data_IF_143993031156
#
_entry.id   IF_143993031156
#
_cell.length_a   1.000
_cell.length_b   1.000
_cell.length_c   1.000
_cell.angle_alpha   90.00
_cell.angle_beta   90.00
_cell.angle_gamma   90.00
#
_symmetry.space_group_name_H-M   'P 1'
#
loop_
_entity.id
_entity.type
_entity.pdbx_description
1 polymer ?
#
# COMPACT_ATOMS: atom_id res chain seq x y z
N UNK A 1 -8.67 40.28 -46.42
CA UNK A 1 -9.31 39.77 -44.78
C UNK A 1 -9.79 38.12 -45.09
N UNK A 2 -8.99 37.33 -45.99
CA UNK A 2 -8.99 35.30 -45.67
C UNK A 2 -8.52 34.99 -45.06
N UNK A 3 -7.51 35.47 -44.20
CA UNK A 3 -6.78 34.74 -43.44
C UNK A 3 -7.48 34.60 -41.84
N UNK A 4 -8.34 34.66 -41.34
CA UNK A 4 -9.28 34.79 -39.99
C UNK A 4 -10.14 33.74 -39.73
N UNK A 5 -10.49 32.86 -41.23
CA UNK A 5 -11.45 31.63 -41.04
C UNK A 5 -10.51 30.05 -40.35
N UNK A 6 -9.72 30.41 -41.27
CA UNK A 6 -8.98 28.95 -40.89
C UNK A 6 -7.83 28.92 -39.53
N UNK A 7 -7.68 30.10 -39.15
CA UNK A 7 -7.25 29.82 -37.52
C UNK A 7 -8.38 29.92 -36.43
N UNK A 8 -10.01 29.96 -36.76
CA UNK A 8 -10.99 30.09 -35.89
C UNK A 8 -11.19 28.33 -35.64
N UNK A 9 -10.92 27.77 -36.97
CA UNK A 9 -11.78 25.89 -37.04
C UNK A 9 -10.94 25.63 -36.89
N UNK A 10 -9.47 25.37 -36.98
CA UNK A 10 -8.07 24.85 -36.11
C UNK A 10 -8.58 24.56 -34.56
N UNK A 11 -8.72 25.58 -33.87
CA UNK A 11 -8.86 25.53 -32.63
C UNK A 11 -9.76 24.45 -32.00
N UNK A 12 -11.34 24.55 -32.56
CA UNK A 12 -12.31 23.75 -32.60
C UNK A 12 -12.10 22.48 -32.21
N UNK A 13 -11.39 21.90 -33.28
CA UNK A 13 -10.88 20.23 -33.79
C UNK A 13 -10.41 19.93 -32.53
N UNK A 14 -9.15 21.00 -32.11
CA UNK A 14 -8.17 20.10 -30.98
C UNK A 14 -8.29 20.56 -29.52
N UNK A 15 -10.07 21.50 -29.50
CA UNK A 15 -10.73 21.17 -27.97
C UNK A 15 -11.32 20.00 -28.18
N UNK A 16 -12.36 19.93 -29.31
CA UNK A 16 -13.10 18.73 -29.72
C UNK A 16 -12.30 17.15 -29.55
N UNK A 17 -11.45 17.02 -29.70
CA UNK A 17 -10.22 16.31 -29.46
C UNK A 17 -10.00 15.75 -28.17
N UNK A 18 -9.93 16.85 -27.49
CA UNK A 18 -9.15 17.08 -26.12
C UNK A 18 -10.31 16.59 -25.65
N UNK A 19 -11.28 17.14 -25.41
CA UNK A 19 -12.63 16.59 -24.77
C UNK A 19 -13.29 15.06 -24.83
N UNK A 20 -12.96 14.75 -25.99
CA UNK A 20 -13.37 13.17 -26.67
C UNK A 20 -12.73 12.44 -25.83
N UNK A 21 -11.43 12.86 -25.95
CA UNK A 21 -10.17 11.83 -24.93
C UNK A 21 -10.68 11.64 -23.78
N UNK A 22 -10.73 13.12 -22.79
CA UNK A 22 -10.86 12.99 -21.29
C UNK A 22 -12.32 12.09 -21.29
N UNK A 23 -13.24 12.41 -22.01
CA UNK A 23 -15.01 11.66 -21.95
C UNK A 23 -14.71 9.95 -22.19
N UNK A 24 -13.92 9.79 -23.38
CA UNK A 24 -13.49 8.25 -23.86
C UNK A 24 -12.62 7.31 -22.68
N UNK A 25 -11.55 7.82 -22.03
CA UNK A 25 -10.46 7.49 -21.06
C UNK A 25 -11.70 6.98 -19.93
N UNK A 26 -12.09 8.45 -19.47
CA UNK A 26 -13.41 8.48 -18.18
C UNK A 26 -14.70 7.12 -18.09
N UNK A 27 -14.92 7.12 -19.60
CA UNK A 27 -15.67 5.86 -19.69
C UNK A 27 -15.18 4.88 -19.55
N UNK A 28 -13.89 4.78 -20.07
CA UNK A 28 -13.14 3.42 -20.31
C UNK A 28 -13.13 2.78 -19.03
N UNK A 29 -12.56 3.97 -17.79
CA UNK A 29 -11.82 3.40 -16.41
C UNK A 29 -13.37 2.99 -15.76
N UNK A 30 -14.31 3.68 -16.06
CA UNK A 30 -15.82 3.78 -15.02
C UNK A 30 -16.17 2.35 -16.02
N UNK A 31 -16.03 1.74 -17.22
CA UNK A 31 -16.81 0.36 -17.60
C UNK A 31 -15.73 -0.36 -16.99
N UNK A 32 -13.98 -0.72 -16.96
CA UNK A 32 -13.61 -1.46 -16.49
C UNK A 32 -13.36 -1.89 -15.17
N UNK A 33 -13.87 -0.57 -14.26
CA UNK A 33 -14.08 -0.60 -13.24
C UNK A 33 -15.84 -1.13 -12.51
N UNK A 34 -16.26 -0.85 -13.43
CA UNK A 34 -17.90 -1.85 -13.46
C UNK A 34 -17.62 -3.41 -13.29
N UNK A 35 -16.90 -3.93 -14.75
CA UNK A 35 -16.52 -5.38 -14.86
C UNK A 35 -15.54 -5.99 -14.01
N UNK A 36 -15.09 -5.29 -12.67
CA UNK A 36 -14.06 -5.64 -11.93
C UNK A 36 -14.84 -7.20 -11.38
N UNK A 37 -16.64 -7.10 -11.10
CA UNK A 37 -16.99 -8.47 -10.62
C UNK A 37 -16.66 -9.24 -11.39
N UNK A 38 -16.35 -9.36 -12.59
CA UNK A 38 -16.22 -10.76 -13.79
C UNK A 38 -14.62 -10.70 -14.24
N UNK A 39 -13.64 -9.82 -14.22
CA UNK A 39 -12.55 -9.61 -14.49
C UNK A 39 -11.16 -9.43 -13.31
N UNK A 40 -11.84 -9.39 -12.31
CA UNK A 40 -11.18 -8.79 -10.98
C UNK A 40 -10.08 -7.45 -11.56
N UNK A 41 -9.84 -7.07 -10.36
CA UNK A 41 -9.01 -5.51 -10.45
C UNK A 41 -8.20 -5.01 -11.71
N UNK A 42 -7.29 -6.40 -12.34
CA UNK A 42 -6.10 -6.46 -12.95
C UNK A 42 -6.13 -5.48 -14.36
N UNK A 43 -7.49 -5.50 -15.31
CA UNK A 43 -7.45 -4.85 -16.44
C UNK A 43 -7.64 -3.36 -15.76
N UNK A 44 -8.23 -2.79 -15.15
CA UNK A 44 -8.25 -1.93 -14.19
C UNK A 44 -6.79 -0.97 -13.85
N UNK A 45 -5.87 -1.78 -12.94
CA UNK A 45 -4.69 -1.81 -12.68
C UNK A 45 -3.59 -1.66 -13.59
N UNK A 46 -3.60 -2.40 -14.70
CA UNK A 46 -3.11 -2.52 -16.49
C UNK A 46 -3.34 -0.85 -16.88
N UNK A 47 -4.84 -0.86 -17.09
CA UNK A 47 -4.82 0.81 -17.46
C UNK A 47 -4.31 1.70 -16.76
N UNK A 48 -4.34 1.87 -15.92
CA UNK A 48 -4.11 3.22 -14.53
C UNK A 48 -2.73 2.86 -14.78
N UNK A 49 -1.72 1.86 -14.79
CA UNK A 49 -0.35 1.52 -15.09
C UNK A 49 -0.05 2.04 -16.46
N UNK A 50 -0.80 1.97 -17.54
CA UNK A 50 -0.48 2.25 -19.10
C UNK A 50 -0.48 4.26 -19.18
N UNK A 51 -1.55 4.52 -18.37
CA UNK A 51 -1.89 5.83 -18.43
C UNK A 51 -0.92 6.16 -17.42
N UNK A 52 -0.15 6.26 -16.73
CA UNK A 52 0.78 6.77 -16.29
C UNK A 52 2.28 6.82 -17.04
N UNK A 53 2.83 5.86 -17.59
CA UNK A 53 3.95 5.62 -18.17
C UNK A 53 3.45 6.98 -19.80
N UNK A 54 1.94 6.46 -20.51
CA UNK A 54 1.49 7.46 -21.66
C UNK A 54 1.37 8.92 -20.94
N UNK A 55 1.30 8.99 -19.59
CA UNK A 55 1.48 10.27 -18.91
C UNK A 55 3.26 11.49 -19.59
N UNK A 56 3.91 9.97 -18.60
CA UNK A 56 5.71 10.66 -19.03
C UNK A 56 6.03 10.43 -20.04
N UNK A 57 5.47 9.60 -21.00
CA UNK A 57 5.99 9.90 -22.22
C UNK A 57 5.13 11.40 -23.22
N UNK A 58 4.03 11.21 -23.19
CA UNK A 58 3.13 12.93 -23.15
C UNK A 58 3.78 13.77 -22.93
N UNK A 59 4.41 14.04 -21.52
CA UNK A 59 5.25 15.27 -20.94
C UNK A 59 6.29 15.31 -21.99
N UNK A 60 7.17 13.96 -22.47
CA UNK A 60 8.08 14.55 -23.14
C UNK A 60 8.41 15.07 -25.04
N UNK A 61 6.84 14.84 -25.03
CA UNK A 61 6.48 15.51 -26.33
C UNK A 61 6.30 17.17 -26.51
N UNK A 62 6.39 17.06 -25.18
CA UNK A 62 5.77 18.34 -24.70
C UNK A 62 4.25 19.55 -26.07
N UNK A 63 3.26 18.48 -26.54
CA UNK A 63 1.75 18.77 -27.11
C UNK A 63 1.09 19.77 -26.05
N UNK A 64 1.34 20.88 -26.53
CA UNK A 64 0.56 21.97 -26.00
C UNK A 64 -0.59 22.71 -26.75
N UNK A 65 -1.43 22.77 -26.31
CA UNK A 65 -3.08 23.57 -27.21
C UNK A 65 -3.21 25.04 -26.71
N UNK A 66 -3.06 25.74 -27.59
CA UNK A 66 -3.41 27.06 -27.03
C UNK A 66 -4.91 27.57 -27.12
N UNK A 67 -5.50 27.27 -25.79
CA UNK A 67 -6.37 28.03 -25.01
C UNK A 67 -7.12 28.99 -25.70
N UNK A 68 -6.73 30.19 -25.18
CA UNK A 68 -7.05 31.46 -25.41
C UNK A 68 -5.43 32.47 -25.42
N UNK A 69 -5.14 33.40 -25.35
CA UNK A 69 -4.01 34.16 -25.42
C UNK A 69 -3.55 34.23 -23.54
N UNK A 70 -2.08 33.39 -23.91
CA UNK A 70 -1.60 33.26 -22.37
C UNK A 70 -2.11 31.86 -21.39
N UNK A 71 -3.53 31.26 -21.94
CA UNK A 71 -3.61 29.86 -21.67
C UNK A 71 -3.18 29.00 -22.63
N UNK A 72 -2.63 27.87 -22.05
CA UNK A 72 -1.76 26.41 -22.64
C UNK A 72 -2.17 25.25 -21.70
N UNK A 73 -2.74 24.90 -22.50
CA UNK A 73 -2.93 23.07 -22.20
C UNK A 73 -2.33 22.49 -22.79
N UNK A 74 -1.24 21.96 -21.75
CA UNK A 74 -0.80 20.62 -22.08
C UNK A 74 -1.58 19.10 -21.59
N UNK A 75 -1.02 18.67 -23.03
CA UNK A 75 -2.22 17.40 -23.03
C UNK A 75 -1.80 16.03 -21.87
N UNK A 76 -0.25 15.93 -21.88
CA UNK A 76 -0.15 15.04 -20.68
C UNK A 76 -0.86 15.30 -19.27
N UNK A 77 -0.73 16.35 -18.37
CA UNK A 77 -1.51 16.87 -17.25
C UNK A 77 -2.77 16.84 -16.92
N UNK A 78 -3.27 17.50 -18.33
CA UNK A 78 -4.57 18.30 -18.43
C UNK A 78 -5.57 17.14 -18.82
N UNK A 79 -4.97 15.37 -19.32
CA UNK A 79 -5.91 14.41 -19.92
C UNK A 79 -5.96 13.66 -18.73
N UNK A 80 -4.56 13.25 -18.15
CA UNK A 80 -4.16 12.28 -18.07
C UNK A 80 -3.92 11.79 -16.37
N UNK A 81 -4.06 13.10 -15.84
CA UNK A 81 -4.23 13.25 -14.00
C UNK A 81 -5.13 13.04 -13.50
N UNK A 82 -6.03 13.89 -14.32
CA UNK A 82 -7.63 13.66 -14.14
C UNK A 82 -8.36 12.57 -14.16
N UNK A 83 -8.10 11.55 -15.33
CA UNK A 83 -8.50 10.14 -15.19
C UNK A 83 -8.17 9.04 -13.88
N UNK A 84 -6.51 9.44 -13.93
CA UNK A 84 -5.75 8.87 -12.88
C UNK A 84 -6.03 9.18 -11.33
N UNK A 85 -6.47 9.92 -11.21
CA UNK A 85 -7.40 10.77 -9.48
C UNK A 85 -8.64 10.49 -9.72
N UNK A 86 -9.29 10.56 -10.48
CA UNK A 86 -10.74 9.95 -10.97
C UNK A 86 -11.15 8.39 -10.33
N UNK A 87 -10.01 7.68 -11.23
CA UNK A 87 -9.99 5.83 -10.92
C UNK A 87 -9.61 5.92 -9.06
N UNK A 88 -8.75 6.27 -9.16
CA UNK A 88 -8.10 6.16 -7.61
C UNK A 88 -9.10 6.40 -6.92
N UNK A 89 -10.20 7.66 -6.88
CA UNK A 89 -10.87 8.42 -6.18
C UNK A 89 -12.12 6.81 -6.27
N UNK A 90 -12.88 6.34 -6.90
CA UNK A 90 -13.25 5.91 -7.77
C UNK A 90 -13.03 4.08 -6.31
N UNK A 91 -12.13 3.69 -6.65
CA UNK A 91 -11.28 2.85 -6.04
C UNK A 91 -11.36 2.95 -4.56
N UNK A 92 -10.85 4.02 -3.87
CA UNK A 92 -11.26 4.26 -2.85
C UNK A 92 -12.29 4.26 -2.28
N UNK A 93 -13.58 4.98 -3.09
CA UNK A 93 -14.86 5.31 -2.75
C UNK A 93 -15.57 3.34 -2.53
N UNK A 94 -15.56 3.00 -4.09
CA UNK A 94 -15.86 1.92 -4.07
C UNK A 94 -15.55 0.67 -3.14
N UNK A 95 -14.22 0.29 -3.61
CA UNK A 95 -13.30 -1.05 -3.10
C UNK A 95 -12.65 -0.66 -1.03
N UNK A 96 -12.46 0.56 -0.92
CA UNK A 96 -12.28 0.48 0.55
C UNK A 96 -10.69 1.28 0.57
N UNK A 97 -10.05 1.52 1.61
CA UNK A 97 -8.60 2.25 2.03
C UNK A 97 -7.58 1.15 1.69
N UNK A 98 -7.62 -0.01 1.81
CA UNK A 98 -6.46 -1.04 1.84
C UNK A 98 -6.35 -1.01 0.27
N UNK A 99 -7.71 -1.70 -0.36
CA UNK A 99 -7.10 -1.68 -1.91
C UNK A 99 -6.48 -0.47 -2.60
N UNK A 100 -7.16 0.53 -2.29
CA UNK A 100 -6.95 1.51 -2.99
C UNK A 100 -5.42 2.54 -2.50
N UNK A 101 -4.88 1.97 -1.14
CA UNK A 101 -3.85 1.98 -0.98
C UNK A 101 -2.43 1.13 -1.85
N UNK A 102 -2.87 -0.51 -1.73
CA UNK A 102 -2.31 -1.10 -2.74
C UNK A 102 -2.02 -0.60 -4.12
N UNK A 103 -2.98 -0.05 -4.77
CA UNK A 103 -2.99 0.49 -5.89
C UNK A 103 -2.17 1.76 -5.78
N UNK A 104 -2.28 3.14 -4.90
CA UNK A 104 -1.31 4.14 -4.74
C UNK A 104 0.38 3.60 -4.82
N UNK A 105 1.20 2.56 -4.10
CA UNK A 105 2.11 1.64 -3.47
C UNK A 105 2.63 1.55 -4.85
N UNK A 106 1.58 0.77 -5.60
CA UNK A 106 2.16 0.19 -7.29
C UNK A 106 2.27 1.50 -8.19
N UNK A 107 1.26 2.45 -7.99
CA UNK A 107 1.56 3.53 -9.32
C UNK A 107 2.70 4.29 -8.83
N UNK A 108 3.35 4.99 -7.01
CA UNK A 108 4.32 5.31 -6.94
C UNK A 108 5.33 4.68 -7.27
N UNK A 109 5.44 3.25 -7.30
CA UNK A 109 6.30 2.02 -7.71
C UNK A 109 6.76 2.35 -9.13
N UNK A 110 5.16 2.50 -10.09
CA UNK A 110 5.92 2.47 -11.35
C UNK A 110 6.65 3.91 -11.66
N UNK A 111 5.99 5.13 -11.06
CA UNK A 111 6.37 6.64 -11.51
C UNK A 111 7.77 6.59 -10.65
N UNK A 112 8.61 5.74 -9.78
CA UNK A 112 9.81 5.56 -9.46
C UNK A 112 10.49 4.72 -9.98
N UNK A 113 9.90 3.83 -10.74
CA UNK A 113 10.99 3.15 -12.15
C UNK A 113 11.06 4.24 -13.23
N UNK A 114 9.80 4.48 -13.40
CA UNK A 114 10.47 5.82 -14.95
C UNK A 114 11.84 6.75 -14.50
N UNK A 115 11.79 7.39 -13.52
CA UNK A 115 12.47 8.48 -12.06
C UNK A 115 13.66 7.37 -12.97
N UNK A 116 14.06 6.29 -12.40
CA UNK A 116 14.97 5.25 -12.63
C UNK A 116 15.57 5.24 -13.84
N UNK A 117 14.86 4.90 -14.54
CA UNK A 117 15.44 4.53 -16.27
C UNK A 117 15.41 5.85 -16.75
N UNK A 118 15.00 6.91 -16.47
CA UNK A 118 15.27 8.24 -17.02
C UNK A 118 16.59 8.75 -16.57
N UNK A 119 16.96 8.78 -15.01
CA UNK A 119 18.75 8.70 -14.69
C UNK A 119 19.18 8.10 -15.68
N UNK A 120 18.96 6.79 -15.69
CA UNK A 120 20.26 5.50 -16.33
C UNK A 120 20.23 6.28 -17.85
N UNK A 121 19.31 6.84 -18.54
CA UNK A 121 19.34 7.38 -20.16
C UNK A 121 20.10 8.40 -20.18
N UNK A 122 20.01 9.37 -19.16
CA UNK A 122 20.99 10.87 -18.63
C UNK A 122 22.42 10.10 -18.49
N UNK A 123 22.37 9.23 -17.90
CA UNK A 123 23.64 8.72 -17.48
C UNK A 123 24.17 8.21 -18.85
N UNK A 124 23.75 7.40 -19.76
CA UNK A 124 24.60 6.64 -21.12
C UNK A 124 24.62 8.00 -22.38
N UNK A 125 23.94 9.29 -22.29
CA UNK A 125 24.39 10.26 -22.89
C UNK A 125 24.90 11.53 -22.43
N UNK A 126 25.12 11.31 -21.09
CA UNK A 126 26.23 12.34 -20.32
C UNK A 126 27.89 11.85 -20.25
N UNK A 127 27.81 9.93 -20.01
CA UNK A 127 29.03 9.32 -19.30
C UNK A 127 29.70 8.64 -21.04
N UNK A 128 28.40 9.44 -22.32
CA UNK A 128 28.71 8.39 -23.40
C UNK A 128 30.20 8.60 -24.35
N UNK A 129 31.12 7.19 -25.04
CA UNK A 129 31.92 6.94 -25.63
C UNK A 129 31.88 6.63 -26.48
N UNK A 130 32.97 6.34 -27.85
CA UNK A 130 32.90 6.29 -29.06
C UNK A 130 32.15 4.90 -29.00
N UNK A 131 31.32 3.99 -27.93
CA UNK A 131 30.83 2.92 -28.28
C UNK A 131 29.31 3.33 -28.52
N UNK A 132 29.31 4.45 -27.91
CA UNK A 132 28.19 5.07 -27.64
C UNK A 132 27.08 5.59 -28.85
N UNK A 133 26.57 4.98 -29.59
CA UNK A 133 25.81 5.59 -31.17
C UNK A 133 24.26 6.22 -30.49
N UNK A 134 24.00 7.55 -30.54
CA UNK A 134 22.63 7.66 -30.74
C UNK A 134 22.06 8.07 -32.09
N UNK A 135 20.91 7.19 -32.11
CA UNK A 135 20.24 7.40 -33.36
C UNK A 135 18.83 7.96 -33.23
N UNK A 136 18.69 8.34 -32.42
CA UNK A 136 17.31 9.35 -31.99
C UNK A 136 17.26 10.45 -33.04
N UNK A 137 15.80 10.75 -33.78
CA UNK A 137 15.26 11.47 -34.38
C UNK A 137 15.02 13.00 -34.19
N UNK A 138 14.51 13.07 -32.75
CA UNK A 138 14.73 14.31 -31.64
C UNK A 138 15.93 14.73 -31.44
N UNK A 139 16.36 16.02 -31.80
CA UNK A 139 17.67 16.48 -30.80
C UNK A 139 17.86 16.04 -29.23
N UNK A 140 18.65 15.27 -28.86
CA UNK A 140 18.52 14.54 -27.74
C UNK A 140 19.17 15.45 -26.50
N UNK A 141 20.49 16.36 -26.87
CA UNK A 141 20.74 17.76 -25.96
C UNK A 141 19.81 19.11 -25.41
N UNK A 142 18.41 18.56 -25.76
CA UNK A 142 17.11 19.49 -25.30
C UNK A 142 16.19 18.91 -24.69
N UNK A 143 16.39 17.38 -24.74
CA UNK A 143 15.21 16.37 -24.01
C UNK A 143 15.64 16.50 -22.62
N UNK A 144 16.81 15.83 -22.17
CA UNK A 144 17.17 15.16 -20.60
C UNK A 144 18.58 16.36 -19.87
N UNK A 145 17.96 17.25 -19.62
CA UNK A 145 18.20 18.65 -19.03
C UNK A 145 18.35 17.90 -17.43
N UNK A 146 18.76 18.47 -16.71
CA UNK A 146 18.55 18.84 -14.70
C UNK A 146 17.20 19.22 -14.93
N UNK A 147 16.51 20.26 -15.58
CA UNK A 147 15.40 20.78 -15.48
C UNK A 147 14.16 19.77 -16.30
N UNK A 148 14.24 19.06 -16.86
CA UNK A 148 13.37 18.08 -17.39
C UNK A 148 13.64 17.10 -15.85
N UNK A 149 14.82 16.75 -15.07
CA UNK A 149 14.87 15.95 -14.27
C UNK A 149 13.82 16.38 -13.03
N UNK A 150 13.93 17.67 -12.82
CA UNK A 150 13.50 18.59 -11.74
C UNK A 150 11.73 18.47 -12.05
N UNK A 151 11.44 18.68 -13.51
CA UNK A 151 9.89 18.24 -13.97
C UNK A 151 9.65 16.91 -13.79
N UNK A 152 9.55 15.86 -13.44
CA UNK A 152 9.78 14.25 -13.62
C UNK A 152 9.09 14.52 -11.77
N UNK A 153 10.71 14.75 -11.05
CA UNK A 153 10.73 14.56 -10.00
C UNK A 153 9.50 15.50 -9.02
N UNK A 154 8.96 16.47 -9.88
CA UNK A 154 7.89 17.47 -9.53
C UNK A 154 6.55 16.63 -9.84
N UNK A 155 6.35 16.39 -10.77
CA UNK A 155 5.34 15.22 -11.23
C UNK A 155 4.57 13.98 -10.07
N UNK A 156 6.20 13.62 -10.00
CA UNK A 156 6.10 12.44 -8.45
C UNK A 156 5.27 12.70 -7.47
N UNK A 157 6.33 14.36 -7.07
CA UNK A 157 5.52 14.41 -5.65
C UNK A 157 4.05 14.77 -5.58
N UNK A 158 3.60 15.80 -6.96
CA UNK A 158 2.46 16.31 -7.06
C UNK A 158 1.73 14.97 -7.09
N UNK A 159 1.64 13.99 -7.75
CA UNK A 159 1.31 12.97 -7.77
C UNK A 159 0.46 12.11 -6.52
N UNK A 160 1.66 12.05 -5.87
CA UNK A 160 1.43 11.18 -4.57
C UNK A 160 0.84 12.42 -3.07
N UNK A 161 0.40 13.91 -3.66
CA UNK A 161 -0.28 15.00 -2.64
C UNK A 161 -0.69 14.21 -2.86
N UNK A 162 -1.71 14.21 -4.40
CA UNK A 162 -3.03 14.46 -5.25
C UNK A 162 -3.55 13.17 -4.43
N UNK A 163 -3.14 12.22 -4.47
CA UNK A 163 -3.73 10.93 -3.67
C UNK A 163 -4.32 10.89 -2.89
N UNK A 164 -3.32 11.57 -1.88
CA UNK A 164 -3.75 11.95 -0.30
C UNK A 164 -5.06 12.75 -0.21
N UNK A 165 -4.38 13.87 -1.13
CA UNK A 165 -5.42 15.38 -1.10
C UNK A 165 -7.06 14.66 -1.41
N UNK A 166 -7.12 13.86 -2.54
CA UNK A 166 -8.44 13.30 -2.97
C UNK A 166 -8.90 12.59 -2.09
N UNK A 167 -8.49 12.20 -1.17
CA UNK A 167 -8.84 11.12 -0.33
C UNK A 167 -9.55 11.68 0.77
N UNK A 168 -8.60 12.68 1.51
CA UNK A 168 -8.75 14.27 2.62
C UNK A 168 -9.86 14.66 2.26
N UNK A 169 -9.80 15.39 1.06
CA UNK A 169 -11.27 16.38 0.81
C UNK A 169 -12.17 15.83 0.88
N UNK A 170 -12.62 14.40 -0.04
CA UNK A 170 -13.76 13.60 -0.23
C UNK A 170 -14.10 13.35 1.21
N UNK A 171 -13.40 12.73 2.72
CA UNK A 171 -13.78 12.04 3.60
C UNK A 171 -13.60 13.26 4.83
N UNK A 172 -13.23 14.32 4.37
CA UNK A 172 -13.89 15.56 5.53
C UNK A 172 -15.08 16.00 4.94
N UNK A 173 -15.15 16.42 3.57
CA UNK A 173 -16.35 16.94 3.14
C UNK A 173 -17.54 16.25 3.68
N UNK A 174 -17.96 14.68 3.89
CA UNK A 174 -18.51 13.85 4.49
C UNK A 174 -18.86 13.81 5.63
N UNK A 175 -17.72 13.98 6.97
CA UNK A 175 -17.35 14.29 8.02
C UNK A 175 -18.02 15.38 8.63
N UNK A 176 -17.24 15.95 7.92
CA UNK A 176 -18.49 18.02 8.43
C UNK A 176 -19.43 18.48 7.83
N UNK A 177 -19.75 18.23 6.73
CA UNK A 177 -20.63 19.27 5.74
C UNK A 177 -22.18 17.82 5.43
N UNK A 178 -21.97 16.55 5.74
CA UNK A 178 -22.85 15.50 5.67
C UNK A 178 -23.30 15.26 3.79
N UNK A 179 -21.96 16.08 2.80
CA UNK A 179 -22.93 16.11 1.83
C UNK A 179 -22.88 14.63 0.68
N UNK A 180 -24.12 14.94 -0.29
CA UNK A 180 -24.13 13.66 -0.99
C UNK A 180 -22.75 13.16 -1.68
N UNK A 181 -22.90 11.90 -1.96
CA UNK A 181 -21.59 11.08 -2.22
C UNK A 181 -20.95 11.94 -3.33
N UNK A 182 -21.58 11.89 -4.56
CA UNK A 182 -21.28 12.49 -5.96
C UNK A 182 -21.02 14.29 -5.64
N UNK A 183 -21.57 14.98 -4.92
CA UNK A 183 -21.20 16.51 -4.52
C UNK A 183 -19.28 15.91 -4.05
N UNK A 184 -19.09 15.36 -3.00
CA UNK A 184 -18.06 14.90 -2.74
C UNK A 184 -17.12 14.65 -3.37
N UNK A 185 -17.22 13.66 -4.15
CA UNK A 185 -16.47 13.24 -5.14
C UNK A 185 -15.58 14.46 -6.18
N UNK A 186 -16.87 15.04 -6.84
CA UNK A 186 -16.95 15.90 -7.94
C UNK A 186 -15.09 17.39 -7.48
N UNK A 187 -16.35 17.41 -6.23
CA UNK A 187 -15.35 18.40 -5.44
C UNK A 187 -14.10 18.19 -4.70
N UNK A 188 -13.99 16.95 -4.25
CA UNK A 188 -12.82 16.37 -4.07
C UNK A 188 -12.04 16.14 -5.66
N UNK A 189 -12.10 15.72 -6.45
CA UNK A 189 -11.41 15.48 -8.05
C UNK A 189 -11.08 17.44 -8.03
N UNK A 190 -11.60 18.07 -8.05
CA UNK A 190 -11.88 18.97 -8.44
C UNK A 190 -10.04 20.16 -7.57
N UNK A 191 -10.36 19.94 -6.09
CA UNK A 191 -9.28 20.52 -5.32
C UNK A 191 -8.21 19.90 -5.64
N UNK A 192 -8.15 18.12 -5.36
CA UNK A 192 -6.91 17.68 -5.99
C UNK A 192 -6.68 17.98 -6.73
N UNK A 193 -6.93 18.45 -7.97
CA UNK A 193 -6.39 18.69 -9.06
C UNK A 193 -5.91 19.98 -9.26
N UNK A 194 -6.24 21.05 -8.52
CA UNK A 194 -6.07 22.28 -7.73
C UNK A 194 -4.45 22.58 -7.17
N UNK A 195 -4.33 21.40 -6.29
CA UNK A 195 -3.65 21.16 -5.21
C UNK A 195 -2.34 20.48 -6.53
N UNK A 196 -2.72 19.65 -7.69
CA UNK A 196 -1.76 19.31 -8.64
C UNK A 196 -1.14 20.30 -9.15
N UNK A 197 -1.87 21.23 -9.82
CA UNK A 197 -1.10 22.54 -10.14
C UNK A 197 0.00 23.23 -9.44
N UNK A 198 -0.73 23.46 -8.20
CA UNK A 198 -0.01 24.20 -6.79
C UNK A 198 1.29 23.89 -6.79
N UNK A 199 1.49 22.35 -6.47
CA UNK A 199 2.32 21.89 -5.90
C UNK A 199 3.05 21.49 -6.96
N UNK A 200 2.90 20.90 -8.58
CA UNK A 200 3.77 21.07 -9.36
C UNK A 200 4.52 22.37 -9.97
N UNK A 201 3.77 23.59 -10.04
CA UNK A 201 4.36 24.88 -10.70
C UNK A 201 5.38 25.02 -9.64
N UNK A 202 4.75 25.20 -7.85
CA UNK A 202 5.82 25.39 -6.83
C UNK A 202 7.21 24.60 -7.38
N UNK A 203 6.96 23.23 -7.67
CA UNK A 203 8.40 22.40 -7.52
C UNK A 203 9.11 22.86 -8.54
N UNK A 204 8.58 22.97 -9.60
CA UNK A 204 9.23 22.92 -11.12
C UNK A 204 9.57 24.20 -11.02
N UNK A 205 8.59 25.13 -10.72
CA UNK A 205 8.48 26.60 -11.66
C UNK A 205 9.40 27.83 -10.37
N UNK A 206 9.13 27.59 -9.20
CA UNK A 206 9.44 28.66 -7.85
C UNK A 206 10.74 29.38 -8.39
N UNK A 207 10.68 30.36 -8.70
CA UNK A 207 11.88 31.58 -8.65
C UNK A 207 12.14 32.04 -10.39
N UNK A 208 11.30 31.10 -10.95
CA UNK A 208 11.19 31.81 -12.72
C UNK A 208 9.85 32.60 -13.15
N UNK A 209 9.78 33.70 -13.93
CA UNK A 209 8.86 34.02 -14.41
C UNK A 209 7.51 33.46 -14.58
N UNK A 210 7.78 32.23 -15.03
CA UNK A 210 6.64 31.46 -15.67
C UNK A 210 5.90 31.32 -14.86
N UNK A 211 6.49 31.12 -13.81
CA UNK A 211 5.59 30.36 -12.36
C UNK A 211 4.15 31.25 -12.07
N UNK A 212 4.13 32.18 -12.41
CA UNK A 212 3.15 33.71 -12.21
C UNK A 212 1.91 33.33 -13.54
N UNK A 213 2.65 33.26 -14.74
CA UNK A 213 2.16 33.26 -15.82
C UNK A 213 1.41 31.67 -16.18
N UNK A 214 2.13 30.39 -15.90
CA UNK A 214 1.15 29.40 -16.11
C UNK A 214 0.58 29.20 -15.16
N UNK A 215 0.87 29.03 -14.19
CA UNK A 215 -0.27 28.61 -13.15
C UNK A 215 -2.03 29.13 -12.82
N UNK A 216 -2.56 30.13 -13.75
CA UNK A 216 -3.79 30.21 -14.23
C UNK A 216 -4.44 29.35 -15.46
N UNK A 217 -3.64 29.15 -15.96
CA UNK A 217 -3.67 28.31 -17.17
C UNK A 217 -3.67 27.02 -16.62
N UNK A 218 -3.23 26.44 -15.90
CA UNK A 218 -3.23 25.40 -15.18
C UNK A 218 -4.30 24.77 -14.63
N UNK A 219 -4.52 25.78 -13.92
CA UNK A 219 -5.86 25.81 -12.91
C UNK A 219 -7.24 25.87 -13.63
N UNK A 220 -6.85 26.60 -14.86
CA UNK A 220 -8.83 26.31 -15.60
C UNK A 220 -8.47 25.12 -16.39
N UNK A 221 -7.66 24.73 -16.82
CA UNK A 221 -7.13 23.37 -17.53
C UNK A 221 -8.04 22.32 -16.92
N UNK A 222 -7.37 22.51 -15.73
CA UNK A 222 -7.76 21.25 -14.75
C UNK A 222 -9.17 20.86 -14.08
N UNK A 223 -9.89 23.01 -14.04
CA UNK A 223 -11.11 23.24 -13.83
C UNK A 223 -11.66 22.41 -15.05
N UNK A 224 -11.81 22.88 -16.17
CA UNK A 224 -12.69 22.48 -17.35
C UNK A 224 -12.02 20.75 -17.23
N UNK A 225 -11.48 20.11 -17.42
CA UNK A 225 -11.55 18.38 -16.70
C UNK A 225 -12.28 17.88 -15.64
N UNK A 226 -12.17 18.63 -14.94
CA UNK A 226 -13.08 18.13 -13.49
C UNK A 226 -14.31 18.34 -14.16
N UNK A 227 -14.91 19.47 -13.96
CA UNK A 227 -16.08 19.66 -14.92
C UNK A 227 -17.12 18.58 -16.00
N UNK A 228 -16.23 18.58 -16.77
CA UNK A 228 -16.46 17.35 -17.84
C UNK A 228 -16.96 16.19 -17.32
N UNK A 229 -15.48 15.66 -16.72
CA UNK A 229 -15.58 14.19 -15.52
C UNK A 229 -16.89 13.94 -15.18
N UNK A 230 -17.15 14.95 -13.79
CA UNK A 230 -18.05 15.20 -12.82
C UNK A 230 -19.21 14.42 -12.72
N UNK A 231 -20.09 14.72 -14.13
CA UNK A 231 -21.27 14.58 -14.63
C UNK A 231 -21.67 12.72 -14.36
N UNK A 232 -20.51 12.15 -15.00
CA UNK A 232 -20.14 10.53 -15.13
C UNK A 232 -19.88 10.04 -14.15
N UNK A 233 -18.76 10.78 -13.41
CA UNK A 233 -18.49 10.23 -12.23
C UNK A 233 -19.78 10.25 -11.11
N UNK A 234 -20.60 11.28 -11.11
CA UNK A 234 -21.64 11.41 -10.26
C UNK A 234 -23.00 10.04 -10.65
N UNK A 235 -23.37 9.97 -12.11
CA UNK A 235 -24.02 9.10 -11.94
C UNK A 235 -23.45 7.52 -11.95
N UNK A 236 -22.20 7.01 -12.28
CA UNK A 236 -21.82 6.02 -11.63
C UNK A 236 -22.00 5.48 -10.48
N UNK A 237 -21.20 6.72 -9.50
CA UNK A 237 -20.94 6.61 -8.25
C UNK A 237 -22.87 6.57 -7.71
N UNK A 238 -24.04 6.67 -8.04
CA UNK A 238 -25.23 7.32 -7.48
C UNK A 238 -26.09 6.04 -8.19
N UNK A 239 -25.79 5.58 -9.19
CA UNK A 239 -26.95 4.45 -9.99
C UNK A 239 -25.49 2.92 -9.87
N UNK A 240 -24.31 3.17 -10.45
CA UNK A 240 -23.55 1.74 -10.98
C UNK A 240 -23.22 1.42 -9.68
N UNK A 241 -21.73 1.84 -9.20
CA UNK A 241 -21.14 1.78 -7.85
C UNK A 241 -21.83 1.21 -7.07
N UNK A 242 -22.91 1.67 -5.85
CA UNK A 242 -23.72 0.63 -5.31
C UNK A 242 -24.13 -0.93 -5.74
N UNK A 243 -24.32 -1.09 -7.09
CA UNK A 243 -24.55 -2.43 -6.93
C UNK A 243 -23.22 -3.74 -6.82
N UNK A 244 -22.38 -2.92 -6.69
CA UNK A 244 -20.97 -3.51 -6.60
C UNK A 244 -20.87 -4.92 -5.44
N UNK A 245 -20.61 -6.06 -5.38
CA UNK A 245 -20.58 -6.79 -4.56
C UNK A 245 -19.55 -6.41 -3.58
N UNK A 246 -19.26 -5.80 -2.25
CA UNK A 246 -18.77 -5.69 -1.60
C UNK A 246 -18.51 -4.00 -1.76
N UNK A 247 -19.15 -3.40 -1.80
CA UNK A 247 -19.25 -1.78 -1.89
C UNK A 247 -19.14 -0.62 -0.95
N UNK A 248 -18.03 -0.43 -0.55
CA UNK A 248 -17.58 0.31 0.68
C UNK A 248 -17.93 1.60 0.45
N UNK A 249 -18.28 2.44 -0.01
CA UNK A 249 -18.98 3.96 -0.10
C UNK A 249 -19.28 4.14 0.58
N UNK A 250 -20.11 3.67 1.65
CA UNK A 250 -21.63 4.01 2.92
C UNK A 250 -20.31 3.86 3.95
N UNK A 251 -19.46 3.26 4.15
CA UNK A 251 -18.42 2.91 5.03
C UNK A 251 -17.81 4.32 5.99
N UNK A 252 -18.10 4.78 7.07
CA UNK A 252 -17.34 5.76 7.92
C UNK A 252 -15.96 6.02 7.90
N UNK A 253 -15.08 6.46 7.58
CA UNK A 253 -13.69 6.64 7.56
C UNK A 253 -13.12 8.04 8.21
N UNK A 254 -12.30 7.64 9.38
CA UNK A 254 -11.64 8.81 9.05
C UNK A 254 -11.20 9.52 8.44
N UNK A 255 -10.56 11.06 8.36
CA UNK A 255 -10.41 11.90 7.34
C UNK A 255 -9.36 11.62 6.40
N UNK A 256 -8.22 10.91 7.49
CA UNK A 256 -6.70 10.46 6.85
C UNK A 256 -6.65 9.26 6.99
N UNK A 257 -7.75 8.11 7.03
CA UNK A 257 -7.48 6.98 6.59
C UNK A 257 -7.00 6.54 5.04
N UNK A 258 -7.13 7.12 4.73
CA UNK A 258 -5.75 6.76 3.30
C UNK A 258 -4.13 7.32 3.42
N UNK A 259 -3.64 7.79 4.16
CA UNK A 259 -2.51 8.09 5.27
C UNK A 259 -2.04 6.80 6.03
N UNK A 260 -3.47 6.80 6.95
CA UNK A 260 -2.61 5.76 8.35
C UNK A 260 -3.85 4.20 8.32
N UNK A 261 -4.63 4.03 7.27
CA UNK A 261 -5.26 2.93 7.29
C UNK A 261 -4.66 1.62 7.18
N UNK A 262 -3.46 1.42 6.87
CA UNK A 262 -2.64 0.50 6.79
C UNK A 262 -1.93 -0.12 8.36
N UNK A 263 -1.58 1.67 8.79
CA UNK A 263 -0.87 1.34 10.40
C UNK A 263 -2.07 0.71 11.12
N UNK A 264 -3.07 1.72 10.99
CA UNK A 264 -3.88 1.41 12.08
C UNK A 264 -4.16 -0.52 11.83
N UNK A 265 -4.72 -0.84 10.52
CA UNK A 265 -5.10 -2.25 10.21
C UNK A 265 -3.80 -2.87 11.23
N UNK A 266 -2.73 -3.26 10.47
CA UNK A 266 -1.31 -3.66 11.02
C UNK A 266 -1.23 -3.69 12.70
N UNK A 267 -1.74 -2.16 13.29
CA UNK A 267 -1.73 -1.98 15.13
C UNK A 267 -2.85 -3.02 15.47
N UNK A 268 -3.95 -3.16 14.90
CA UNK A 268 -4.93 -3.73 15.26
C UNK A 268 -4.73 -5.24 15.36
N UNK A 269 -4.29 -5.97 14.32
CA UNK A 269 -3.82 -7.28 14.03
C UNK A 269 -2.72 -7.81 15.18
N UNK A 270 -2.07 -6.79 14.84
CA UNK A 270 -1.02 -6.65 16.48
C UNK A 270 -1.03 -6.87 17.42
N UNK A 271 -1.93 -6.35 18.05
CA UNK A 271 -2.82 -6.59 19.36
C UNK A 271 -3.39 -7.27 19.44
N UNK A 272 -4.40 -8.04 18.41
CA UNK A 272 -5.01 -9.40 18.76
C UNK A 272 -4.11 -10.44 18.79
N UNK A 273 -3.56 -10.35 18.34
CA UNK A 273 -2.07 -11.33 17.94
C UNK A 273 -1.17 -11.84 19.39
N UNK A 274 -1.19 -10.32 20.06
CA UNK A 274 -0.57 -10.09 21.34
C UNK A 274 -1.44 -10.59 22.63
N UNK A 275 -3.28 -10.10 22.66
CA UNK A 275 -4.43 -10.00 23.39
C UNK A 275 -4.42 -12.45 23.32
N UNK A 276 -4.83 -12.61 22.02
CA UNK A 276 -4.80 -14.01 22.04
C UNK A 276 -3.50 -14.73 22.44
N UNK A 277 -2.09 -14.64 22.67
CA UNK A 277 -0.69 -15.06 22.63
C UNK A 277 -0.93 -15.22 24.51
N UNK A 278 -1.27 -13.87 24.99
CA UNK A 278 -1.17 -13.44 26.22
C UNK A 278 -2.23 -14.28 27.05
N UNK A 279 -3.60 -14.30 26.51
CA UNK A 279 -4.61 -15.11 27.23
C UNK A 279 -4.16 -16.49 26.86
N UNK A 280 -4.15 -17.13 25.81
CA UNK A 280 -3.52 -18.71 26.18
C UNK A 280 -2.11 -19.21 27.09
N UNK A 281 -1.30 -18.16 26.83
CA UNK A 281 -0.51 -18.05 27.95
C UNK A 281 -0.54 -17.98 29.25
N UNK A 282 -1.91 -17.03 29.79
CA UNK A 282 -2.44 -17.35 31.09
C UNK A 282 -3.46 -18.73 31.25
N UNK A 283 -3.92 -19.02 30.18
CA UNK A 283 -4.73 -20.53 29.93
C UNK A 283 -3.31 -21.42 30.60
N UNK A 284 -2.57 -21.61 29.54
CA UNK A 284 -1.31 -22.65 30.17
C UNK A 284 -0.90 -22.54 31.60
N UNK A 285 -0.51 -20.96 31.86
CA UNK A 285 -0.01 -20.61 33.76
C UNK A 285 -1.11 -21.26 34.51
N UNK A 286 -2.23 -21.23 33.89
CA UNK A 286 -3.27 -21.79 35.16
C UNK A 286 -3.42 -23.51 35.08
N UNK A 287 -3.18 -23.99 33.92
CA UNK A 287 -3.17 -25.17 33.76
C UNK A 287 -2.19 -25.68 34.29
N UNK A 288 -1.11 -25.77 34.22
CA UNK A 288 0.40 -25.74 34.26
C UNK A 288 0.56 -25.56 36.27
N UNK A 289 0.24 -24.77 36.64
CA UNK A 289 0.42 -24.50 38.21
C UNK A 289 -0.99 -24.82 39.50
N UNK A 290 -1.88 -25.33 38.74
CA UNK A 290 -2.84 -26.14 39.73
C UNK A 290 -3.08 -27.63 39.61
N UNK A 291 -2.32 -28.10 38.33
CA UNK A 291 -2.42 -29.85 37.93
C UNK A 291 -1.31 -30.12 39.32
N UNK A 292 -1.52 -30.79 40.03
CA UNK A 292 -0.48 -31.81 41.31
C UNK A 292 0.53 -32.58 40.52
N UNK A 293 0.36 -32.78 39.39
CA UNK A 293 1.31 -34.22 38.54
C UNK A 293 2.56 -33.46 37.60
N UNK A 294 3.49 -33.79 37.85
CA UNK A 294 4.39 -33.60 36.75
C UNK A 294 4.69 -33.72 35.35
N UNK A 295 4.11 -32.46 34.77
CA UNK A 295 4.05 -32.38 33.54
C UNK A 295 5.99 -32.49 33.14
N UNK A 296 6.36 -32.67 31.91
CA UNK A 296 7.34 -32.36 31.23
C UNK A 296 7.45 -32.26 29.89
N UNK A 297 8.44 -31.67 29.13
CA UNK A 297 8.54 -31.78 27.73
C UNK A 297 10.04 -31.61 27.62
N UNK A 298 10.39 -32.76 26.31
CA UNK A 298 11.47 -32.90 26.17
C UNK A 298 12.24 -32.66 24.48
N UNK A 299 12.85 -31.96 24.14
CA UNK A 299 13.71 -32.34 22.82
C UNK A 299 14.44 -33.68 22.34
N UNK A 300 13.25 -34.87 21.63
CA UNK A 300 14.06 -35.98 21.84
C UNK A 300 14.98 -36.37 20.94
N UNK A 301 15.23 -35.10 19.65
CA UNK A 301 16.48 -35.28 19.12
C UNK A 301 17.55 -34.50 19.95
N UNK A 302 17.35 -33.91 20.88
CA UNK A 302 18.61 -32.81 21.48
C UNK A 302 18.94 -33.11 22.61
N UNK A 303 18.62 -34.38 23.34
CA UNK A 303 18.46 -35.19 24.41
C UNK A 303 18.34 -34.19 25.40
N UNK A 304 17.69 -33.20 26.01
CA UNK A 304 17.23 -31.90 26.21
C UNK A 304 15.81 -31.59 26.59
N UNK A 305 15.58 -31.14 28.32
CA UNK A 305 14.63 -30.93 29.11
C UNK A 305 13.99 -29.48 28.21
N UNK A 306 13.03 -29.08 27.94
CA UNK A 306 12.21 -27.78 27.43
C UNK A 306 11.45 -27.02 28.33
N UNK A 307 10.81 -28.14 29.39
CA UNK A 307 10.20 -27.37 30.23
C UNK A 307 9.50 -28.69 31.26
N UNK A 308 9.54 -28.21 32.34
CA UNK A 308 8.80 -28.86 33.64
C UNK A 308 7.96 -28.17 34.69
N UNK A 309 6.65 -28.69 34.28
CA UNK A 309 6.00 -27.68 35.74
C UNK A 309 6.41 -27.99 36.77
N UNK A 310 5.28 -26.69 37.78
CA UNK A 310 5.78 -26.06 39.01
C UNK A 310 5.73 -27.24 39.70
N UNK A 311 4.52 -28.47 39.60
CA UNK A 311 5.31 -29.66 40.71
C UNK A 311 5.78 -30.02 40.09
N UNK A 312 7.15 -30.58 39.83
CA UNK A 312 8.36 -30.94 39.90
C UNK A 312 8.92 -30.27 41.19
N UNK A 313 9.24 -29.25 41.32
CA UNK A 313 9.55 -28.51 42.61
C UNK A 313 8.87 -28.89 43.76
N UNK A 314 7.30 -28.59 43.93
CA UNK A 314 6.80 -29.19 44.96
C UNK A 314 6.68 -30.44 45.02
N UNK A 315 7.14 -31.40 44.34
CA UNK A 315 7.17 -33.04 44.12
C UNK A 315 8.74 -33.62 45.03
N UNK A 316 9.40 -33.35 44.07
CA UNK A 316 10.90 -33.61 44.21
C UNK A 316 11.72 -32.54 45.08
N UNK A 317 11.10 -31.63 45.50
CA UNK A 317 12.37 -30.55 46.44
C UNK A 317 13.45 -29.70 45.49
N UNK A 318 13.61 -30.35 44.62
CA UNK A 318 14.75 -30.17 43.33
C UNK A 318 14.20 -28.59 42.48
N UNK A 319 15.16 -27.64 42.64
CA UNK A 319 14.90 -26.65 41.20
C UNK A 319 15.21 -26.55 40.20
N UNK A 320 13.84 -27.00 38.96
CA UNK A 320 14.01 -27.89 37.64
C UNK A 320 15.38 -27.20 37.04
N UNK A 321 15.91 -26.03 37.37
CA UNK A 321 17.05 -25.66 35.69
C UNK A 321 18.02 -26.07 36.18
N UNK A 322 18.48 -26.97 37.23
CA UNK A 322 19.71 -28.37 37.03
C UNK A 322 19.43 -29.32 36.17
N UNK A 323 18.24 -29.53 35.61
CA UNK A 323 17.68 -30.32 35.05
C UNK A 323 17.67 -30.40 33.26
N UNK A 324 17.68 -28.89 33.22
CA UNK A 324 17.48 -28.42 31.52
C UNK A 324 18.62 -29.08 30.95
N UNK A 325 19.87 -28.74 31.38
CA UNK A 325 21.13 -29.11 30.56
C UNK A 325 21.52 -30.33 30.52
N UNK A 326 21.13 -30.88 32.11
CA UNK A 326 21.69 -32.37 32.64
C UNK A 326 20.40 -33.27 32.62
N UNK A 327 19.60 -33.45 32.08
CA UNK A 327 18.67 -34.53 32.15
C UNK A 327 18.75 -36.12 32.56
N UNK A 328 19.74 -36.21 32.35
CA UNK A 328 20.69 -37.73 33.16
C UNK A 328 20.65 -37.95 34.26
N UNK A 329 20.81 -36.17 35.18
CA UNK A 329 20.79 -36.12 36.82
C UNK A 329 19.62 -36.37 36.92
N UNK A 330 17.94 -36.93 36.58
CA UNK A 330 16.94 -37.24 37.10
C UNK A 330 17.48 -38.93 37.36
N UNK A 331 18.01 -39.44 37.37
CA UNK A 331 17.93 -41.14 37.70
C UNK A 331 18.73 -40.75 39.11
N UNK A 332 19.35 -39.77 39.21
CA UNK A 332 19.96 -39.65 40.32
C UNK A 332 19.28 -39.33 41.69
N UNK A 333 17.98 -38.89 41.61
CA UNK A 333 16.60 -38.73 42.43
C UNK A 333 15.81 -40.19 42.75
N UNK A 334 16.36 -41.31 41.48
CA UNK A 334 15.31 -42.39 41.97
C UNK A 334 16.13 -43.57 43.09
N UNK A 335 15.50 -44.33 43.71
CA UNK A 335 16.29 -44.92 44.03
C UNK A 335 16.86 -46.18 43.78
N UNK A 336 18.22 -46.28 43.95
CA UNK A 336 18.75 -47.33 43.60
C UNK A 336 18.53 -48.50 43.30
N UNK A 337 17.74 -49.45 44.23
CA UNK A 337 16.76 -50.06 44.20
C UNK A 337 15.37 -50.41 43.02
N UNK A 338 15.10 -48.71 42.62
CA UNK A 338 14.43 -49.08 41.56
C UNK A 338 14.84 -48.59 40.42
N UNK A 339 16.01 -48.50 40.16
CA UNK A 339 16.83 -47.79 39.13
C UNK A 339 16.19 -49.08 38.31
N UNK A 340 15.53 -49.04 37.59
CA UNK A 340 16.11 -51.01 36.38
C UNK A 340 16.60 -50.43 35.46
N UNK A 341 17.31 -51.95 35.10
CA UNK A 341 18.64 -52.05 34.14
C UNK A 341 18.10 -51.64 32.53
N UNK A 342 17.82 -50.89 32.38
CA UNK A 342 17.34 -50.36 30.69
C UNK A 342 18.63 -48.81 30.65
N UNK A 343 19.15 -49.42 29.79
CA UNK A 343 20.55 -48.48 29.22
C UNK A 343 20.16 -47.74 28.26
N UNK A 344 19.22 -47.16 27.77
CA UNK A 344 18.53 -46.39 26.90
C UNK A 344 18.00 -44.75 27.42
N UNK A 345 18.35 -43.96 26.65
CA UNK A 345 18.38 -42.82 27.25
C UNK A 345 16.95 -42.65 28.07
N UNK A 346 17.26 -41.53 29.05
CA UNK A 346 16.26 -41.84 30.02
C UNK A 346 14.70 -41.27 29.79
N UNK A 347 14.88 -40.31 28.65
CA UNK A 347 13.43 -39.89 27.75
C UNK A 347 12.54 -40.96 27.36
N UNK A 348 13.35 -42.39 26.87
CA UNK A 348 12.61 -43.61 26.24
C UNK A 348 12.74 -44.39 26.80
N UNK A 349 12.93 -44.44 28.88
CA UNK A 349 12.64 -45.25 29.34
C UNK A 349 11.75 -44.82 30.10
N UNK A 350 10.75 -43.24 30.19
CA UNK A 350 9.59 -42.89 31.01
C UNK A 350 8.25 -43.26 30.18
N UNK A 351 8.98 -43.81 28.78
CA UNK A 351 7.67 -43.94 28.05
C UNK A 351 7.54 -45.24 27.95
N UNK A 352 8.26 -46.69 28.78
CA UNK A 352 7.81 -47.94 29.10
C UNK A 352 6.96 -48.37 30.23
N UNK A 353 5.64 -48.03 29.69
CA UNK A 353 4.50 -48.85 30.63
C UNK A 353 4.74 -49.79 31.58
N UNK A 354 5.82 -50.76 31.65
CA UNK A 354 5.87 -51.72 32.64
C UNK A 354 6.57 -51.19 34.16
N UNK A 355 7.16 -49.63 34.21
CA UNK A 355 7.32 -49.33 35.09
C UNK A 355 6.62 -48.03 35.55
N UNK A 356 5.54 -48.24 35.62
CA UNK A 356 4.32 -47.20 36.57
C UNK A 356 4.67 -46.74 37.90
N UNK A 357 5.94 -47.44 38.91
CA UNK A 357 5.50 -47.13 40.20
C UNK A 357 6.98 -47.10 40.77
N UNK A 358 7.75 -45.80 40.88
CA UNK A 358 9.39 -45.65 41.36
C UNK A 358 9.10 -45.05 42.60
N UNK A 359 10.22 -45.04 43.87
CA UNK A 359 10.54 -44.60 44.47
C UNK A 359 11.94 -43.43 44.29
N UNK A 360 11.14 -41.98 44.48
CA UNK A 360 12.63 -41.07 44.73
C UNK A 360 12.57 -40.45 46.06
N UNK A 361 13.95 -40.07 46.14
CA UNK A 361 14.88 -39.19 47.16
C UNK A 361 14.48 -37.83 46.84
N UNK A 362 13.62 -36.77 47.55
CA UNK A 362 13.00 -35.72 47.59
C UNK A 362 14.82 -35.22 48.33
N UNK A 363 14.88 -33.25 47.93
CA UNK A 363 16.17 -32.94 48.63
C UNK A 363 15.88 -32.98 49.61
N UNK A 364 14.94 -33.11 50.87
CA UNK A 364 14.96 -32.99 52.46
C UNK A 364 15.06 -34.02 52.73
N UNK A 365 15.62 -35.64 51.71
CA UNK A 365 16.37 -36.81 52.25
C UNK A 365 14.56 -37.52 52.81
N UNK A 366 13.35 -37.08 52.14
CA UNK A 366 12.85 -38.03 52.49
C UNK A 366 12.10 -38.90 51.45
N UNK A 367 11.90 -40.06 51.51
CA UNK A 367 10.91 -41.13 50.76
C UNK A 367 9.99 -40.93 50.09
N UNK A 368 9.58 -40.59 48.78
CA UNK A 368 8.29 -40.64 47.95
C UNK A 368 8.01 -41.96 47.23
N UNK A 369 6.88 -42.23 47.04
CA UNK A 369 6.54 -43.18 46.04
C UNK A 369 5.61 -42.24 44.88
#
# INVERSE_FOLDING_TARGET
EDGCSLYRDGYMISYGIFVIHILFLALLALLLHYQQTKLGLTPLLFFLASLIVILNFTDLMEIQLEAFPGYVLRTGGHVYVPIILMTVLVLYIANGTSRAQLVLFALTGINLLVVVTIAFMMAYINLRDESTILRALVLVDDVFTPQFLRGVLASLVAFVADVFMIAIVRQGLRNLFHAPDWICAGLALLVALWVDSIVFQILFNIGTPSFVILLPGDIVGKSLAALLIWPLLAVYLVRFAPQLPNYQGKTQRPTFDMLFGIFGSMNQAMSRLQAELKTSREIYTQLTENIQEVFWLADVNQDRIVYFSPAFKKITGYDPTYFYNNPQWLRGIILPEDQTTTGHKLLAALDDPEQERFRIRRRDGNTRW
#
